data_IF_182955354823
#
_entry.id   IF_182955354823
#
_cell.length_a   1.000
_cell.length_b   1.000
_cell.length_c   1.000
_cell.angle_alpha   90.00
_cell.angle_beta   90.00
_cell.angle_gamma   90.00
#
_symmetry.space_group_name_H-M   'P 1'
#
loop_
_entity.id
_entity.type
_entity.pdbx_description
1 polymer ?
#
# COMPACT_ATOMS: atom_id res chain seq x y z
N UNK A 1 -8.34 -19.38 2.06
CA UNK A 1 -9.28 -18.82 2.10
C UNK A 1 -9.23 -17.16 2.16
N UNK A 2 -8.40 -16.80 2.89
CA UNK A 2 -8.13 -15.39 2.86
C UNK A 2 -7.81 -14.88 1.60
N UNK A 3 -6.87 -15.62 0.71
CA UNK A 3 -6.27 -15.40 -0.77
C UNK A 3 -7.07 -15.21 -1.74
N UNK A 4 -8.11 -15.92 -1.98
CA UNK A 4 -9.11 -15.69 -2.73
C UNK A 4 -9.98 -14.67 -2.60
N UNK A 5 -10.15 -14.14 -1.20
CA UNK A 5 -11.20 -13.14 -1.13
C UNK A 5 -10.71 -12.12 -1.29
N UNK A 6 -9.31 -11.39 -1.24
CA UNK A 6 -8.89 -10.51 -1.31
C UNK A 6 -8.03 -9.94 -3.05
N UNK A 7 -8.25 -11.26 -3.45
CA UNK A 7 -7.61 -11.08 -5.59
C UNK A 7 -8.94 -10.70 -6.43
N UNK A 8 -10.37 -11.59 -5.73
CA UNK A 8 -11.39 -11.47 -6.65
C UNK A 8 -12.13 -10.19 -6.30
N UNK A 9 -11.70 -9.10 -5.12
CA UNK A 9 -11.94 -7.88 -4.80
C UNK A 9 -11.10 -6.57 -6.01
N UNK A 10 -9.84 -7.13 -6.13
CA UNK A 10 -9.17 -5.90 -6.75
C UNK A 10 -9.56 -6.72 -8.53
N UNK A 11 -10.12 -7.88 -9.09
CA UNK A 11 -10.55 -7.70 -10.27
C UNK A 11 -11.89 -6.91 -10.70
N UNK A 12 -12.93 -7.04 -9.47
CA UNK A 12 -14.02 -6.31 -9.11
C UNK A 12 -14.15 -5.03 -9.35
N UNK A 13 -12.90 -4.79 -8.35
CA UNK A 13 -12.59 -3.01 -9.17
C UNK A 13 -12.37 -2.45 -10.20
N UNK A 14 -11.19 -3.08 -10.86
CA UNK A 14 -10.31 -3.27 -12.07
C UNK A 14 -11.58 -3.44 -13.50
N UNK A 15 -12.47 -4.39 -12.78
CA UNK A 15 -13.45 -4.48 -14.10
C UNK A 15 -14.67 -3.19 -14.06
N UNK A 16 -14.83 -3.08 -12.27
CA UNK A 16 -15.43 -1.66 -12.35
C UNK A 16 -15.15 -0.10 -12.73
N UNK A 17 -13.81 -0.15 -12.93
CA UNK A 17 -13.13 1.32 -13.72
C UNK A 17 -13.21 1.15 -15.08
N UNK A 18 -13.06 -0.27 -15.63
CA UNK A 18 -13.13 -0.55 -16.76
C UNK A 18 -14.89 -0.22 -17.25
N UNK A 19 -15.56 -0.39 -16.82
CA UNK A 19 -17.20 -0.04 -17.17
C UNK A 19 -16.91 1.97 -16.86
N UNK A 20 -16.79 2.01 -15.90
CA UNK A 20 -17.04 3.32 -15.41
C UNK A 20 -15.90 4.45 -16.57
N UNK A 21 -14.71 3.66 -17.30
CA UNK A 21 -14.25 4.31 -18.26
C UNK A 21 -14.96 4.00 -19.61
N UNK A 22 -15.86 3.38 -20.02
CA UNK A 22 -16.56 2.92 -21.04
C UNK A 22 -15.86 1.89 -21.84
N UNK A 23 -14.63 1.36 -21.23
CA UNK A 23 -14.56 0.58 -21.95
C UNK A 23 -15.60 -0.79 -22.17
N UNK A 24 -16.45 -1.29 -21.50
CA UNK A 24 -17.43 -1.90 -21.16
C UNK A 24 -18.68 -1.33 -21.23
N UNK A 25 -19.08 -0.66 -22.46
CA UNK A 25 -20.13 0.27 -22.32
C UNK A 25 -21.74 -0.43 -21.92
N UNK A 26 -22.58 0.04 -21.52
CA UNK A 26 -23.67 -0.49 -20.53
C UNK A 26 -25.06 -1.24 -22.09
N UNK A 27 -25.06 -2.27 -21.35
CA UNK A 27 -25.85 -3.35 -22.15
C UNK A 27 -25.08 -4.28 -23.37
N UNK A 28 -23.78 -4.27 -23.30
CA UNK A 28 -22.58 -5.13 -24.01
C UNK A 28 -22.23 -5.98 -23.16
N UNK A 29 -21.69 -7.14 -23.45
CA UNK A 29 -21.64 -8.21 -22.81
C UNK A 29 -19.85 -8.46 -22.36
N UNK A 30 -19.66 -8.65 -21.07
CA UNK A 30 -18.06 -9.06 -21.14
C UNK A 30 -17.62 -9.69 -21.60
N UNK A 31 -15.87 -10.23 -21.37
CA UNK A 31 -15.32 -10.96 -22.56
C UNK A 31 -16.03 -12.37 -21.43
N UNK A 32 -15.71 -13.60 -22.22
CA UNK A 32 -15.75 -14.95 -21.46
C UNK A 32 -15.25 -15.28 -20.74
N UNK A 33 -15.78 -16.51 -19.71
CA UNK A 33 -14.87 -16.54 -18.24
C UNK A 33 -13.88 -16.91 -18.19
N UNK A 34 -13.44 -17.34 -19.60
CA UNK A 34 -11.88 -18.04 -20.14
C UNK A 34 -11.19 -17.34 -20.45
N UNK A 35 -11.55 -15.94 -21.29
CA UNK A 35 -10.92 -14.72 -21.50
C UNK A 35 -10.52 -14.00 -20.36
N UNK A 36 -11.88 -13.91 -19.01
CA UNK A 36 -10.91 -13.24 -18.10
C UNK A 36 -10.14 -13.93 -17.54
N UNK A 37 -10.39 -15.25 -17.57
CA UNK A 37 -9.46 -16.00 -16.38
C UNK A 37 -8.03 -16.25 -17.52
N UNK A 38 -7.43 -15.68 -18.75
CA UNK A 38 -6.50 -15.50 -19.18
C UNK A 38 -6.06 -14.44 -18.94
N UNK A 39 -6.96 -12.85 -19.13
CA UNK A 39 -6.28 -11.49 -19.11
C UNK A 39 -6.37 -11.20 -17.72
N UNK A 40 -6.72 -12.29 -16.52
CA UNK A 40 -6.09 -11.63 -15.39
C UNK A 40 -4.96 -12.35 -14.48
N UNK A 41 -5.24 -13.87 -15.49
CA UNK A 41 -4.20 -14.82 -14.94
C UNK A 41 -4.45 -15.83 -13.71
N UNK A 42 -5.77 -15.78 -13.46
CA UNK A 42 -6.73 -16.54 -12.33
C UNK A 42 -7.23 -17.17 -12.19
N UNK A 43 -7.63 -18.57 -11.58
CA UNK A 43 -8.27 -19.06 -11.88
C UNK A 43 -9.98 -19.08 -11.63
N UNK A 44 -10.81 -19.81 -12.53
CA UNK A 44 -12.08 -19.90 -12.56
C UNK A 44 -12.67 -19.24 -11.65
N UNK A 45 -12.65 -19.40 -10.47
CA UNK A 45 -13.38 -19.38 -8.89
C UNK A 45 -13.10 -18.12 -8.41
N UNK A 46 -12.09 -17.66 -8.63
CA UNK A 46 -11.81 -16.05 -8.51
C UNK A 46 -12.55 -15.22 -9.27
N UNK A 47 -12.58 -15.03 -10.89
CA UNK A 47 -12.88 -14.37 -11.33
C UNK A 47 -14.70 -14.46 -11.10
N UNK A 48 -15.29 -15.75 -10.88
CA UNK A 48 -16.73 -16.01 -10.42
C UNK A 48 -16.98 -15.08 -9.39
N UNK A 49 -15.98 -15.26 -8.35
CA UNK A 49 -16.73 -14.10 -7.09
C UNK A 49 -16.32 -12.48 -7.70
N UNK A 50 -15.16 -12.51 -8.55
CA UNK A 50 -15.42 -10.74 -9.01
C UNK A 50 -16.97 -10.42 -9.38
N UNK A 51 -16.55 -10.96 -10.52
CA UNK A 51 -18.35 -10.84 -11.33
C UNK A 51 -19.42 -11.26 -10.03
N UNK A 52 -19.51 -12.07 -9.47
CA UNK A 52 -20.49 -12.67 -8.38
C UNK A 52 -20.68 -10.68 -7.56
N UNK A 53 -19.64 -10.34 -7.22
CA UNK A 53 -19.60 -9.09 -6.63
C UNK A 53 -20.11 -8.11 -7.42
N UNK A 54 -19.75 -7.35 -8.72
CA UNK A 54 -20.39 -6.73 -9.49
C UNK A 54 -22.06 -7.32 -9.61
N UNK A 55 -22.15 -8.02 -9.61
CA UNK A 55 -23.58 -8.48 -9.46
C UNK A 55 -24.38 -7.86 -8.57
N UNK A 56 -23.75 -7.96 -7.03
CA UNK A 56 -24.31 -7.36 -6.36
C UNK A 56 -24.10 -5.92 -6.20
N UNK A 57 -23.37 -5.40 -6.69
CA UNK A 57 -23.39 -3.91 -6.88
C UNK A 57 -24.13 -3.58 -8.12
N UNK A 58 -25.03 -4.31 -8.76
CA UNK A 58 -25.81 -3.71 -9.89
C UNK A 58 -24.85 -3.41 -11.13
N UNK A 59 -24.20 -3.80 -11.15
CA UNK A 59 -22.62 -3.20 -12.19
C UNK A 59 -22.59 -3.99 -13.40
N UNK A 60 -23.38 -5.37 -13.12
CA UNK A 60 -23.45 -6.06 -14.13
C UNK A 60 -24.75 -7.08 -14.09
N UNK A 61 -25.32 -7.65 -14.71
CA UNK A 61 -26.63 -8.86 -14.70
C UNK A 61 -26.07 -9.77 -15.83
N UNK A 62 -26.43 -11.41 -15.19
CA UNK A 62 -25.94 -12.54 -15.63
C UNK A 62 -27.33 -12.84 -16.15
N UNK A 63 -27.44 -13.68 -17.10
CA UNK A 63 -28.50 -14.64 -17.87
C UNK A 63 -27.63 -15.75 -18.00
N UNK A 64 -28.77 -17.12 -17.45
CA UNK A 64 -28.19 -18.52 -17.36
C UNK A 64 -27.06 -18.95 -18.71
N UNK A 65 -26.23 -19.27 -18.32
CA UNK A 65 -25.53 -19.65 -19.43
C UNK A 65 -24.97 -18.68 -20.61
N UNK A 66 -24.93 -17.78 -20.84
CA UNK A 66 -24.43 -16.21 -21.12
C UNK A 66 -23.29 -15.55 -20.31
N UNK A 67 -22.92 -14.71 -20.98
CA UNK A 67 -21.35 -14.29 -20.70
C UNK A 67 -22.37 -12.39 -19.74
N UNK A 68 -21.70 -12.44 -18.70
CA UNK A 68 -21.99 -11.12 -17.86
C UNK A 68 -22.31 -9.90 -18.77
N UNK A 69 -23.56 -9.24 -18.84
CA UNK A 69 -23.96 -7.92 -19.49
C UNK A 69 -24.19 -7.17 -18.36
N UNK A 70 -23.21 -5.21 -18.84
CA UNK A 70 -23.35 -4.33 -18.10
C UNK A 70 -24.71 -3.70 -17.87
N UNK A 71 -24.94 -3.90 -16.89
CA UNK A 71 -26.39 -3.18 -16.54
C UNK A 71 -25.90 -1.33 -15.91
N UNK A 72 -25.09 -1.10 -15.31
CA UNK A 72 -25.02 -0.19 -15.38
C UNK A 72 -24.70 1.06 -16.34
N UNK A 73 -25.50 2.00 -16.67
CA UNK A 73 -25.72 2.97 -17.46
C UNK A 73 -24.76 4.37 -16.70
N UNK A 74 -23.65 4.32 -17.05
CA UNK A 74 -22.87 5.84 -16.98
C UNK A 74 -23.52 6.29 -17.07
N UNK A 75 -24.03 7.75 -17.78
CA UNK A 75 -24.41 8.23 -18.33
C UNK A 75 -25.94 8.63 -17.50
N UNK A 76 -26.60 7.46 -16.53
CA UNK A 76 -27.66 7.60 -15.48
C UNK A 76 -27.51 7.36 -14.42
N UNK A 77 -26.09 7.19 -13.76
CA UNK A 77 -26.20 6.34 -12.51
C UNK A 77 -26.75 7.19 -11.56
N UNK A 78 -27.42 8.46 -11.49
CA UNK A 78 -28.49 8.81 -10.69
C UNK A 78 -29.77 7.43 -10.40
N UNK A 79 -29.81 6.95 -11.39
CA UNK A 79 -31.41 6.16 -11.89
C UNK A 79 -30.87 5.06 -11.29
N UNK A 80 -29.80 4.49 -11.11
CA UNK A 80 -28.87 2.76 -10.62
C UNK A 80 -29.13 2.97 -9.28
N UNK A 81 -29.81 2.12 -8.42
CA UNK A 81 -30.19 2.19 -6.74
C UNK A 81 -28.84 1.46 -5.85
N UNK A 82 -28.46 0.42 -7.26
CA UNK A 82 -26.93 -0.19 -6.17
C UNK A 82 -26.08 0.89 -6.58
N UNK A 83 -25.52 1.94 -7.42
CA UNK A 83 -24.80 2.37 -7.69
C UNK A 83 -25.00 3.30 -6.44
N UNK A 84 -26.21 4.02 -6.10
CA UNK A 84 -26.44 5.20 -4.78
C UNK A 84 -26.46 4.16 -4.02
N UNK A 85 -26.45 3.24 -3.59
CA UNK A 85 -26.65 2.36 -2.06
C UNK A 85 -24.61 2.49 -2.16
N UNK A 86 -24.44 2.21 -2.85
CA UNK A 86 -22.58 1.69 -2.64
C UNK A 86 -22.19 2.92 -2.33
N UNK A 87 -22.16 3.87 -2.89
CA UNK A 87 -21.89 5.47 -2.93
C UNK A 87 -22.02 5.77 -1.43
N UNK A 88 -23.05 5.33 -1.26
CA UNK A 88 -24.02 6.20 -0.15
C UNK A 88 -22.86 5.14 1.28
N UNK A 89 -22.73 3.89 0.97
CA UNK A 89 -21.82 2.99 1.63
C UNK A 89 -20.49 3.38 2.21
N UNK A 90 -19.99 4.04 0.94
CA UNK A 90 -18.92 4.43 0.54
C UNK A 90 -18.11 6.08 1.08
N UNK A 91 -19.22 6.81 1.89
CA UNK A 91 -19.14 8.55 1.97
C UNK A 91 -17.88 8.78 3.11
N UNK A 92 -18.08 7.98 4.06
CA UNK A 92 -17.11 8.20 4.93
C UNK A 92 -15.83 7.54 4.82
N UNK A 93 -15.59 6.63 4.19
CA UNK A 93 -14.33 5.78 3.23
C UNK A 93 -13.49 6.48 2.08
N UNK A 94 -14.96 7.46 1.29
CA UNK A 94 -14.29 9.09 0.55
C UNK A 94 -13.74 9.79 1.64
N UNK A 95 -14.05 10.41 2.36
CA UNK A 95 -13.58 11.13 3.36
C UNK A 95 -12.19 10.85 4.00
N UNK A 96 -11.97 9.79 4.37
CA UNK A 96 -10.74 9.32 5.14
C UNK A 96 -9.53 9.03 3.48
N UNK A 97 -9.94 8.69 2.72
CA UNK A 97 -8.56 8.73 1.77
C UNK A 97 -8.63 9.97 1.24
N UNK A 98 -9.58 11.14 1.04
CA UNK A 98 -9.24 12.40 1.01
C UNK A 98 -8.07 13.26 1.67
N UNK A 99 -8.83 12.63 3.21
CA UNK A 99 -7.68 13.21 4.32
C UNK A 99 -6.29 12.44 4.34
N UNK A 100 -5.96 11.21 3.77
CA UNK A 100 -5.07 10.49 3.64
C UNK A 100 -3.83 10.93 3.06
N UNK A 101 -5.11 11.08 1.25
CA UNK A 101 -4.20 12.38 0.30
C UNK A 101 -3.16 13.29 0.55
N UNK A 102 -4.35 14.09 1.79
CA UNK A 102 -3.72 15.22 2.22
C UNK A 102 -2.28 15.47 3.18
N UNK A 103 -2.62 14.55 4.01
CA UNK A 103 -1.25 14.26 4.30
C UNK A 103 -0.22 13.35 4.05
N UNK A 104 -0.50 12.55 2.88
CA UNK A 104 0.87 11.51 2.43
C UNK A 104 1.32 12.16 1.34
N UNK A 105 0.37 12.81 0.71
CA UNK A 105 0.95 13.18 -0.77
C UNK A 105 1.48 14.57 -1.10
N UNK A 106 1.88 15.68 -0.03
CA UNK A 106 2.49 16.95 -0.01
C UNK A 106 3.78 16.40 0.71
N UNK A 107 4.18 14.90 1.06
CA UNK A 107 5.65 14.53 2.24
C UNK A 107 5.99 13.77 0.44
N UNK A 108 5.06 12.57 0.52
CA UNK A 108 5.58 12.35 -1.19
C UNK A 108 6.46 12.65 -2.51
N UNK A 109 5.33 13.31 -2.95
CA UNK A 109 5.52 14.57 -3.86
C UNK A 109 6.69 15.51 -3.63
N UNK A 110 7.32 15.95 -2.77
CA UNK A 110 8.32 16.53 -2.15
C UNK A 110 9.10 15.74 -2.65
N UNK A 111 9.68 14.63 -1.75
CA UNK A 111 10.49 13.45 -1.69
C UNK A 111 10.75 13.02 -2.86
N UNK A 112 9.89 12.99 -3.81
CA UNK A 112 9.67 12.68 -5.01
C UNK A 112 10.25 13.61 -5.82
N UNK A 113 10.16 15.09 -6.30
CA UNK A 113 10.92 16.21 -6.83
C UNK A 113 12.60 16.26 -5.75
N UNK A 114 12.61 15.82 -5.19
CA UNK A 114 13.77 15.93 -4.89
C UNK A 114 14.96 14.64 -5.47
N UNK A 115 14.76 14.02 -6.35
CA UNK A 115 15.31 13.07 -7.55
C UNK A 115 14.95 13.38 -8.68
N UNK A 116 14.02 14.75 -9.22
CA UNK A 116 13.93 15.34 -10.37
C UNK A 116 14.91 15.65 -10.73
N UNK A 117 15.08 16.13 -12.31
CA UNK A 117 16.46 16.86 -12.53
C UNK A 117 15.51 17.81 -13.98
N UNK A 118 16.30 18.96 -14.49
CA UNK A 118 16.20 19.71 -15.19
C UNK A 118 14.82 19.68 -16.59
N UNK A 119 15.19 18.41 -16.89
CA UNK A 119 14.27 17.16 -18.29
C UNK A 119 13.02 17.30 -17.70
N UNK A 120 13.03 16.90 -16.27
CA UNK A 120 11.74 16.25 -15.35
C UNK A 120 10.91 17.66 -15.23
N UNK A 121 11.30 18.64 -15.05
CA UNK A 121 10.51 20.02 -14.63
C UNK A 121 10.16 20.28 -15.42
N UNK A 122 11.20 20.68 -16.65
CA UNK A 122 10.44 20.81 -17.89
C UNK A 122 9.08 19.90 -18.71
N UNK A 123 9.21 18.90 -18.54
CA UNK A 123 8.03 17.94 -18.96
C UNK A 123 6.90 18.32 -17.87
N UNK A 124 6.98 18.60 -16.39
CA UNK A 124 6.04 18.98 -16.04
C UNK A 124 5.20 19.89 -16.15
N UNK A 125 5.99 21.30 -16.26
CA UNK A 125 5.21 22.26 -17.03
C UNK A 125 4.84 22.30 -18.08
N UNK A 126 5.30 21.78 -18.58
CA UNK A 126 4.78 21.39 -20.10
C UNK A 126 3.23 21.07 -20.28
N UNK A 127 3.10 19.59 -19.33
CA UNK A 127 1.80 19.00 -19.14
C UNK A 127 0.83 19.61 -18.42
N UNK A 128 1.26 20.61 -17.29
CA UNK A 128 0.37 21.48 -16.34
C UNK A 128 -0.01 22.53 -17.35
N UNK A 129 0.70 23.29 -18.29
CA UNK A 129 0.16 24.20 -18.90
C UNK A 129 -0.71 24.26 -20.01
N UNK A 130 -0.43 22.50 -20.91
CA UNK A 130 -1.30 21.48 -21.89
C UNK A 130 -2.94 21.76 -20.94
N UNK A 131 -2.90 21.28 -19.23
CA UNK A 131 -3.83 21.23 -18.90
C UNK A 131 -4.93 22.35 -18.97
N UNK A 132 -4.30 23.28 -18.69
CA UNK A 132 -4.84 24.98 -18.30
C UNK A 132 -4.83 25.25 -19.59
N UNK A 133 -4.53 25.06 -20.67
CA UNK A 133 -4.83 26.00 -21.68
C UNK A 133 -6.11 25.07 -22.68
N UNK A 134 -6.27 24.11 -22.65
CA UNK A 134 -7.13 23.32 -23.76
C UNK A 134 -8.79 23.16 -22.66
N UNK A 135 -10.12 23.36 -22.88
CA UNK A 135 -10.89 22.78 -22.79
C UNK A 135 -11.03 21.53 -22.49
N UNK A 136 -11.18 21.04 -21.35
CA UNK A 136 -11.13 19.71 -21.13
C UNK A 136 -12.36 19.11 -19.74
N UNK A 137 -12.67 17.79 -20.10
CA UNK A 137 -13.66 17.21 -19.43
C UNK A 137 -13.52 16.98 -18.24
N UNK A 138 -13.95 17.12 -17.24
CA UNK A 138 -13.46 16.61 -15.66
C UNK A 138 -13.02 15.27 -15.86
N UNK A 139 -13.28 14.64 -16.43
CA UNK A 139 -13.12 13.27 -16.60
C UNK A 139 -11.55 13.03 -17.26
N UNK A 140 -11.19 14.03 -18.36
CA UNK A 140 -9.81 14.22 -19.09
C UNK A 140 -8.93 14.79 -17.72
N UNK A 141 -9.56 15.47 -17.45
CA UNK A 141 -8.33 16.39 -15.92
C UNK A 141 -8.25 15.54 -14.74
N UNK A 142 -9.14 14.19 -14.29
CA UNK A 142 -9.17 13.42 -13.54
C UNK A 142 -8.43 12.26 -13.97
N UNK A 143 -8.01 11.90 -15.21
CA UNK A 143 -6.89 10.88 -15.73
C UNK A 143 -5.88 11.86 -15.97
N UNK A 144 -5.39 12.89 -15.81
CA UNK A 144 -4.35 13.72 -16.51
C UNK A 144 -3.91 13.76 -14.95
N UNK A 145 -4.71 14.17 -14.25
CA UNK A 145 -4.00 14.57 -12.49
C UNK A 145 -3.24 12.74 -11.93
N UNK A 146 -4.04 11.73 -12.22
CA UNK A 146 -3.62 10.58 -12.44
C UNK A 146 -2.27 10.24 -12.51
N UNK A 147 -2.39 10.47 -14.08
CA UNK A 147 -0.93 10.54 -14.68
C UNK A 147 0.03 11.29 -14.10
N UNK A 148 -0.42 12.42 -13.78
CA UNK A 148 0.62 13.55 -12.96
C UNK A 148 1.13 12.71 -11.79
N UNK A 149 0.35 12.53 -11.03
CA UNK A 149 0.68 11.61 -9.58
C UNK A 149 1.53 10.42 -9.66
N UNK A 150 1.04 9.31 -11.02
CA UNK A 150 2.20 8.22 -11.01
C UNK A 150 3.45 8.89 -11.86
N UNK A 151 3.42 9.81 -12.36
CA UNK A 151 4.87 10.19 -13.03
C UNK A 151 5.68 10.93 -12.34
N UNK A 152 5.10 11.80 -11.13
CA UNK A 152 6.13 12.36 -10.10
C UNK A 152 6.13 11.33 -9.04
N UNK A 153 5.70 10.53 -8.54
CA UNK A 153 6.07 9.75 -7.50
C UNK A 153 7.13 8.63 -8.28
N UNK A 154 6.77 8.36 -9.36
CA UNK A 154 8.09 7.16 -10.66
C UNK A 154 9.33 7.77 -10.34
N UNK A 155 9.48 9.15 -9.90
CA UNK A 155 10.62 9.55 -9.46
C UNK A 155 11.46 8.84 -8.23
N UNK A 156 10.45 8.05 -7.25
CA UNK A 156 11.24 7.38 -6.15
C UNK A 156 11.35 5.54 -6.46
N UNK A 157 10.59 5.47 -8.23
CA UNK A 157 11.23 4.16 -8.33
C UNK A 157 10.69 2.84 -6.84
N UNK A 158 9.69 3.35 -6.60
CA UNK A 158 8.70 2.31 -5.64
C UNK A 158 7.41 1.79 -6.56
N UNK A 159 7.76 0.46 -6.75
CA UNK A 159 6.11 -0.14 -7.93
C UNK A 159 4.98 -0.03 -6.71
N UNK A 160 4.94 -0.18 -5.25
CA UNK A 160 4.25 -0.34 -4.27
C UNK A 160 3.67 0.76 -3.62
N UNK A 161 4.27 2.40 -3.83
CA UNK A 161 4.11 3.63 -4.10
C UNK A 161 3.35 3.99 -5.09
N UNK A 162 3.24 3.33 -6.11
CA UNK A 162 2.61 3.69 -7.49
C UNK A 162 1.18 2.75 -7.55
N UNK A 163 1.10 2.14 -6.80
CA UNK A 163 0.11 0.86 -7.33
C UNK A 163 -1.03 1.56 -5.90
N UNK A 164 -0.20 1.97 -4.62
CA UNK A 164 -0.98 2.19 -3.56
C UNK A 164 -1.56 3.63 -3.73
N UNK A 165 -1.24 4.64 -4.39
CA UNK A 165 -1.54 5.95 -4.95
C UNK A 165 -2.14 5.44 -5.96
N UNK A 166 -2.24 4.72 -7.23
CA UNK A 166 -3.74 4.35 -8.17
C UNK A 166 -4.75 3.87 -7.24
N UNK A 167 -4.38 2.57 -6.13
CA UNK A 167 -6.01 2.24 -5.46
C UNK A 167 -6.54 3.09 -4.84
N UNK A 168 -5.66 4.76 -4.42
CA UNK A 168 -6.47 5.60 -3.46
C UNK A 168 -6.67 6.25 -4.54
N UNK A 169 -6.44 6.32 -5.67
CA UNK A 169 -6.96 7.61 -6.55
C UNK A 169 -8.70 6.60 -7.15
N UNK A 170 -8.74 5.66 -7.52
CA UNK A 170 -9.36 4.28 -7.97
C UNK A 170 -10.52 4.20 -7.24
N UNK A 171 -10.23 4.46 -6.07
CA UNK A 171 -11.20 4.11 -5.00
C UNK A 171 -11.99 5.55 -4.39
N UNK A 172 -11.12 6.99 -5.07
CA UNK A 172 -12.18 7.87 -5.08
C UNK A 172 -12.80 8.13 -6.63
N UNK A 173 -12.55 7.27 -7.43
CA UNK A 173 -13.12 7.72 -8.67
C UNK A 173 -14.67 7.31 -8.53
N UNK A 174 -15.00 8.71 -9.23
CA UNK A 174 -16.53 8.78 -8.89
C UNK A 174 -17.15 9.06 -10.64
N UNK A 175 -17.35 8.50 -12.02
CA UNK A 175 -18.07 8.01 -12.88
C UNK A 175 -18.99 9.43 -13.12
N UNK A 176 -18.57 10.56 -13.94
CA UNK A 176 -19.66 11.69 -14.09
C UNK A 176 -20.37 11.74 -15.48
N UNK A 177 -21.58 11.88 -15.29
CA UNK A 177 -22.76 11.96 -16.16
C UNK A 177 -21.82 12.91 -17.20
N UNK A 178 -21.39 12.64 -18.54
CA UNK A 178 -21.55 13.73 -19.70
C UNK A 178 -22.96 14.53 -19.87
N UNK A 179 -23.36 15.09 -19.09
CA UNK A 179 -24.93 15.76 -18.95
C UNK A 179 -24.58 17.05 -18.70
N UNK A 180 -25.26 18.35 -20.06
CA UNK A 180 -25.23 19.49 -19.65
C UNK A 180 -25.36 20.65 -18.24
N UNK A 181 -26.15 19.55 -17.68
CA UNK A 181 -26.66 20.11 -16.64
C UNK A 181 -25.76 19.57 -15.04
N UNK A 182 -24.52 18.62 -15.03
CA UNK A 182 -23.96 18.78 -14.83
C UNK A 182 -22.68 19.41 -15.06
N UNK A 183 -22.56 19.95 -16.10
CA UNK A 183 -21.23 20.87 -16.01
C UNK A 183 -21.51 22.17 -15.71
N UNK A 184 -22.91 22.67 -15.51
CA UNK A 184 -22.51 24.24 -14.47
C UNK A 184 -22.01 24.17 -13.27
N UNK A 185 -22.61 23.25 -12.43
CA UNK A 185 -21.81 22.60 -11.02
C UNK A 185 -20.49 21.67 -10.79
N UNK A 186 -19.98 21.44 -12.30
CA UNK A 186 -18.32 20.85 -12.21
C UNK A 186 -17.46 21.77 -12.57
N UNK A 187 -18.32 23.12 -13.75
CA UNK A 187 -17.24 23.83 -14.30
C UNK A 187 -16.37 24.72 -12.95
N UNK A 188 -16.93 24.76 -12.22
CA UNK A 188 -16.04 25.59 -11.06
C UNK A 188 -14.72 24.83 -10.51
N UNK A 189 -15.53 23.24 -10.28
CA UNK A 189 -14.49 22.52 -10.13
C UNK A 189 -12.93 22.36 -11.18
N UNK A 190 -13.22 22.48 -12.41
CA UNK A 190 -12.37 22.55 -13.72
C UNK A 190 -11.24 23.40 -13.42
N UNK A 191 -12.10 24.25 -13.55
CA UNK A 191 -11.94 26.08 -13.27
C UNK A 191 -10.40 25.89 -11.59
N UNK A 192 -10.68 25.67 -10.99
CA UNK A 192 -10.04 25.01 -9.25
C UNK A 192 -8.84 24.28 -9.61
N UNK A 193 -9.05 23.26 -9.95
CA UNK A 193 -8.27 21.49 -10.36
C UNK A 193 -7.03 22.67 -11.19
N UNK A 194 -7.12 23.31 -12.60
CA UNK A 194 -6.35 23.99 -13.33
C UNK A 194 -5.62 25.24 -12.36
N UNK A 195 -6.42 26.11 -11.51
CA UNK A 195 -5.79 26.74 -10.93
C UNK A 195 -4.98 26.47 -10.05
N UNK A 196 -5.46 24.91 -9.66
CA UNK A 196 -4.54 25.21 -8.22
C UNK A 196 -3.21 24.31 -9.16
N UNK A 197 -3.41 23.15 -9.53
CA UNK A 197 -2.27 22.55 -10.50
C UNK A 197 -0.98 24.02 -10.76
N UNK A 198 -1.76 24.95 -11.61
CA UNK A 198 -0.80 25.88 -11.58
C UNK A 198 -0.19 26.20 -10.55
N UNK A 199 -0.70 27.06 -9.82
CA UNK A 199 0.04 26.57 -7.81
C UNK A 199 0.93 26.51 -7.71
N UNK A 200 0.12 24.90 -7.41
CA UNK A 200 1.90 24.03 -7.14
C UNK A 200 2.75 23.90 -8.04
N UNK A 201 2.14 23.94 -9.40
CA UNK A 201 4.08 24.36 -10.32
C UNK A 201 4.70 25.46 -9.69
N UNK A 202 4.19 26.60 -9.59
CA UNK A 202 4.70 27.78 -9.63
C UNK A 202 5.32 27.65 -8.12
N UNK A 203 5.01 27.18 -6.87
CA UNK A 203 5.68 26.75 -6.02
C UNK A 203 6.88 25.64 -5.90
N UNK A 204 6.76 24.42 -6.73
CA UNK A 204 7.51 24.02 -7.07
C UNK A 204 8.77 25.11 -8.07
N UNK A 205 8.68 25.49 -9.13
CA UNK A 205 10.05 26.29 -9.87
C UNK A 205 10.25 27.42 -8.99
N UNK A 206 9.52 27.90 -7.84
CA UNK A 206 10.49 29.02 -6.88
C UNK A 206 11.18 27.62 -5.82
N UNK A 207 11.09 26.69 -5.45
CA UNK A 207 11.97 25.72 -4.18
C UNK A 207 11.36 26.06 -3.11
N UNK A 208 9.87 26.31 -3.08
CA UNK A 208 9.15 26.55 -1.66
C UNK A 208 8.00 25.49 -1.96
N UNK A 209 8.73 24.40 -1.63
CA UNK A 209 8.39 23.00 -0.70
C UNK A 209 6.95 23.47 0.38
N UNK A 210 7.22 24.37 1.52
CA UNK A 210 6.52 24.99 2.45
C UNK A 210 5.25 25.46 1.66
N UNK A 211 4.72 25.81 0.93
CA UNK A 211 3.64 26.75 0.33
C UNK A 211 3.04 25.62 -0.74
N UNK A 212 3.91 24.81 -1.62
CA UNK A 212 3.46 23.61 -2.18
C UNK A 212 2.82 22.45 -1.34
N UNK A 213 3.61 21.98 -0.44
CA UNK A 213 2.51 21.49 0.94
C UNK A 213 1.62 21.67 0.94
N UNK A 214 1.22 22.91 1.59
CA UNK A 214 -0.10 23.61 1.63
C UNK A 214 -0.83 23.81 1.03
N UNK A 215 -0.54 23.68 -0.43
CA UNK A 215 -1.23 24.02 -1.22
C UNK A 215 -2.26 22.80 -1.98
N UNK A 216 -1.26 21.75 -1.70
CA UNK A 216 -1.44 20.12 -1.97
C UNK A 216 -2.26 19.86 -0.80
N UNK A 217 -2.34 20.12 0.46
CA UNK A 217 -3.33 20.02 1.23
C UNK A 217 -4.63 20.85 1.17
N UNK A 218 -4.43 21.86 0.92
CA UNK A 218 -6.01 22.66 0.72
C UNK A 218 -6.68 22.15 -0.30
N UNK A 219 -6.39 21.56 -1.38
CA UNK A 219 -6.82 20.93 -2.26
C UNK A 219 -7.44 19.76 -2.21
N UNK A 220 -6.71 18.75 -1.40
CA UNK A 220 -7.82 17.80 -0.80
C UNK A 220 -8.74 18.25 0.18
N UNK A 221 -8.36 19.02 1.03
CA UNK A 221 -9.67 19.47 1.91
C UNK A 221 -10.75 19.92 1.17
N UNK A 222 -10.69 20.88 0.02
CA UNK A 222 -11.66 21.64 -0.43
C UNK A 222 -11.96 20.69 -1.53
N UNK A 223 -11.62 19.96 -1.94
CA UNK A 223 -11.92 18.50 -3.15
C UNK A 223 -13.06 17.66 -2.83
N UNK A 224 -12.54 17.06 -1.20
CA UNK A 224 -13.26 16.23 -0.22
C UNK A 224 -14.62 17.33 -0.04
N UNK A 225 -14.17 18.60 0.93
CA UNK A 225 -15.81 19.45 0.86
C UNK A 225 -16.54 18.97 -0.45
N UNK A 226 -16.24 19.56 -1.39
CA UNK A 226 -17.08 19.61 -2.70
C UNK A 226 -17.72 18.03 -3.40
N UNK A 227 -16.76 16.74 -2.61
CA UNK A 227 -17.32 15.55 -3.07
C UNK A 227 -18.15 14.99 -2.19
N UNK A 228 -18.14 15.36 -0.53
CA UNK A 228 -19.21 14.98 0.10
C UNK A 228 -20.43 15.91 -0.07
N UNK A 229 -19.91 16.82 -0.37
CA UNK A 229 -21.64 17.57 -0.70
C UNK A 229 -22.01 16.95 -2.03
N UNK A 230 -21.73 16.91 -3.20
CA UNK A 230 -21.89 15.86 -4.03
C UNK A 230 -22.40 14.46 -3.22
N UNK A 231 -21.78 13.27 -2.85
CA UNK A 231 -22.51 12.50 -2.68
C UNK A 231 -23.48 12.76 -1.75
N UNK A 232 -23.86 13.32 -0.71
CA UNK A 232 -25.02 13.57 0.06
C UNK A 232 -26.35 14.52 -0.67
N UNK A 233 -25.96 14.68 -1.76
CA UNK A 233 -27.27 14.70 -2.54
C UNK A 233 -27.64 14.18 -3.63
N UNK A 234 -26.67 13.61 -3.93
CA UNK A 234 -27.27 11.90 -4.82
C UNK A 234 -27.64 11.03 -4.10
N UNK A 235 -26.99 10.51 -2.75
CA UNK A 235 -27.86 9.87 -1.69
C UNK A 235 -28.51 10.27 -1.10
N UNK A 236 -29.09 11.06 -1.19
CA UNK A 236 -30.32 11.65 -0.50
C UNK A 236 -31.37 10.35 -0.18
N UNK A 237 -31.94 10.17 0.85
CA UNK A 237 -33.01 9.77 1.53
C UNK A 237 -32.32 7.76 1.57
N UNK A 238 -31.42 7.54 1.37
CA UNK A 238 -30.64 6.34 1.32
C UNK A 238 -29.73 6.21 3.03
N UNK A 239 -30.16 5.30 3.48
CA UNK A 239 -29.55 4.58 4.58
C UNK A 239 -28.89 3.43 4.54
N UNK A 240 -27.15 3.45 4.56
CA UNK A 240 -26.22 2.32 4.43
C UNK A 240 -26.67 2.02 5.67
N UNK A 241 -26.49 0.24 5.53
CA UNK A 241 -26.35 -0.84 6.70
C UNK A 241 -25.38 -1.01 6.91
N UNK A 242 -23.83 -0.88 6.30
CA UNK A 242 -22.71 -1.23 6.53
C UNK A 242 -21.70 -0.21 5.83
N UNK A 243 -20.56 0.40 6.24
CA UNK A 243 -19.74 1.30 5.83
C UNK A 243 -18.85 0.61 4.39
N UNK A 244 -18.22 1.00 3.71
CA UNK A 244 -17.42 0.43 2.58
C UNK A 244 -16.11 1.49 3.03
N UNK A 245 -15.20 1.04 3.69
CA UNK A 245 -13.79 1.70 3.68
C UNK A 245 -12.96 1.40 2.88
N UNK A 246 -12.00 2.16 2.87
CA UNK A 246 -10.18 1.87 1.68
C UNK A 246 -9.54 0.93 2.31
N UNK A 247 -9.28 -0.59 1.24
CA UNK A 247 -8.35 -1.37 2.00
C UNK A 247 -7.48 -1.22 0.38
N UNK A 248 -6.02 -1.28 1.29
CA UNK A 248 -4.78 -1.32 0.20
C UNK A 248 -4.81 -3.12 0.19
N UNK A 249 -4.42 -3.30 -1.39
CA UNK A 249 -4.25 -5.13 -1.20
C UNK A 249 -2.51 -4.80 -1.89
N UNK A 250 -1.49 -5.40 -1.43
CA UNK A 250 0.02 -5.52 -1.91
C UNK A 250 0.01 -6.69 -3.04
N UNK A 251 -0.87 -7.56 -3.08
CA UNK A 251 -1.38 -8.49 -3.98
C UNK A 251 -0.13 -10.02 -3.66
N UNK A 252 0.17 -9.78 -2.07
CA UNK A 252 1.19 -11.20 -1.93
C UNK A 252 1.25 -11.69 -0.56
N UNK A 253 -0.27 -11.89 0.26
CA UNK A 253 -0.34 -12.21 1.60
C UNK A 253 0.12 -13.59 1.50
N UNK A 254 -0.40 -14.11 0.49
CA UNK A 254 0.13 -15.81 0.72
C UNK A 254 1.84 -16.14 0.51
N UNK A 255 2.22 -15.47 -0.15
CA UNK A 255 3.90 -15.66 0.09
C UNK A 255 4.51 -15.09 1.09
N UNK A 256 4.17 -14.68 1.96
CA UNK A 256 4.15 -14.19 3.43
C UNK A 256 4.80 -15.34 4.60
N UNK A 257 3.10 -16.13 4.49
CA UNK A 257 3.27 -17.05 5.66
C UNK A 257 4.57 -17.99 6.16
N UNK A 258 5.04 -18.89 4.94
CA UNK A 258 5.66 -19.67 4.48
C UNK A 258 7.21 -19.01 4.57
N UNK A 259 7.33 -17.79 4.36
CA UNK A 259 8.83 -17.22 3.86
C UNK A 259 8.99 -16.31 5.79
N UNK A 260 7.72 -16.39 6.69
CA UNK A 260 7.91 -15.72 7.84
C UNK A 260 8.50 -16.89 8.87
N UNK A 261 7.70 -18.09 8.81
CA UNK A 261 8.47 -19.37 9.05
C UNK A 261 9.73 -19.83 8.70
N UNK A 262 10.20 -19.44 7.81
CA UNK A 262 11.40 -19.72 7.09
C UNK A 262 12.65 -18.86 7.56
N UNK A 263 11.99 -17.62 7.48
CA UNK A 263 12.98 -16.54 8.51
C UNK A 263 13.02 -16.80 10.14
N UNK A 264 12.01 -17.63 10.76
CA UNK A 264 11.56 -17.94 12.31
C UNK A 264 12.66 -19.24 12.35
N UNK A 265 12.62 -20.12 11.77
CA UNK A 265 13.66 -21.79 11.55
C UNK A 265 15.20 -21.42 11.48
N UNK A 266 15.16 -20.15 10.57
CA UNK A 266 16.59 -19.65 10.41
C UNK A 266 16.98 -19.30 11.43
N UNK A 267 16.29 -18.05 12.31
CA UNK A 267 16.43 -17.52 13.32
C UNK A 267 16.64 -18.14 14.51
N UNK A 268 15.96 -19.66 14.79
CA UNK A 268 15.52 -20.52 15.59
C UNK A 268 17.34 -21.42 15.74
N UNK A 269 17.94 -21.54 14.57
CA UNK A 269 19.26 -22.36 14.52
C UNK A 269 19.96 -21.41 14.82
N UNK A 270 20.36 -20.08 14.17
CA UNK A 270 21.60 -19.30 14.49
C UNK A 270 21.22 -18.83 16.05
N UNK A 271 19.94 -18.99 16.46
CA UNK A 271 20.64 -19.16 18.03
C UNK A 271 20.40 -20.11 18.96
N UNK A 272 21.27 -21.58 18.02
CA UNK A 272 21.38 -22.85 18.34
C UNK A 272 20.55 -23.72 18.81
N UNK A 273 19.26 -23.17 18.81
CA UNK A 273 17.82 -23.96 19.55
C UNK A 273 17.39 -25.55 19.01
N UNK A 274 18.82 -25.81 17.53
CA UNK A 274 18.82 -27.40 17.60
C UNK A 274 20.31 -27.86 17.67
N UNK A 275 20.94 -27.90 19.25
CA UNK A 275 22.08 -28.39 19.25
C UNK A 275 22.45 -30.03 18.47
N UNK A 276 21.83 -30.67 18.29
CA UNK A 276 22.30 -31.85 17.87
C UNK A 276 22.20 -31.78 15.77
N UNK A 277 22.14 -30.61 15.35
CA UNK A 277 22.22 -30.23 13.76
C UNK A 277 20.88 -30.92 13.29
N UNK A 278 20.30 -31.32 14.09
CA UNK A 278 18.64 -32.11 13.26
C UNK A 278 17.59 -31.11 13.59
N UNK A 279 16.63 -30.84 12.30
CA UNK A 279 15.85 -30.28 12.71
C UNK A 279 14.72 -31.21 13.20
N UNK A 280 13.17 -30.77 13.90
CA UNK A 280 11.92 -31.72 14.05
C UNK A 280 11.53 -31.88 12.71
N UNK A 281 10.62 -33.35 12.88
CA UNK A 281 9.95 -33.29 11.46
C UNK A 281 8.80 -32.54 11.09
N UNK A 282 7.92 -32.80 9.97
CA UNK A 282 7.05 -31.52 8.75
C UNK A 282 5.88 -31.86 10.36
N UNK A 283 5.39 -32.82 11.43
CA UNK A 283 4.47 -32.29 11.89
C UNK A 283 4.69 -31.66 13.35
N UNK A 284 5.46 -31.87 13.51
CA UNK A 284 6.36 -31.15 14.98
C UNK A 284 6.52 -29.61 14.82
N UNK A 285 7.65 -29.41 13.61
CA UNK A 285 7.94 -28.18 13.16
C UNK A 285 6.21 -27.46 12.91
N UNK A 286 5.22 -28.06 12.21
CA UNK A 286 3.49 -27.30 11.78
C UNK A 286 2.94 -26.93 13.14
N UNK A 287 2.94 -27.85 14.05
CA UNK A 287 2.50 -27.61 15.65
C UNK A 287 3.51 -25.76 16.07
N UNK A 288 4.68 -26.53 15.98
CA UNK A 288 5.83 -25.25 16.90
C UNK A 288 5.63 -24.03 16.12
N UNK A 289 5.54 -23.58 15.09
CA UNK A 289 5.76 -22.66 14.44
C UNK A 289 3.76 -22.08 13.76
N UNK A 290 2.96 -22.97 14.18
CA UNK A 290 1.18 -22.92 14.15
C UNK A 290 1.40 -22.49 12.81
N UNK A 291 1.61 -23.51 11.63
CA UNK A 291 1.21 -23.56 10.34
C UNK A 291 0.66 -24.66 9.49
N UNK A 292 0.06 -24.77 8.49
CA UNK A 292 -0.22 -26.11 8.01
C UNK A 292 0.87 -26.76 7.67
N UNK A 293 0.52 -28.44 7.66
CA UNK A 293 1.28 -28.85 6.95
C UNK A 293 1.75 -28.78 5.24
N UNK A 294 1.00 -28.12 4.56
CA UNK A 294 1.15 -27.68 3.46
C UNK A 294 2.03 -26.00 3.09
N UNK A 295 2.10 -25.41 4.20
CA UNK A 295 2.97 -24.52 4.47
C UNK A 295 3.98 -24.72 4.69
N UNK A 296 4.34 -25.70 5.92
CA UNK A 296 5.65 -26.65 6.36
C UNK A 296 6.14 -26.85 5.38
N UNK A 297 5.83 -27.81 4.28
CA UNK A 297 6.69 -28.14 3.34
C UNK A 297 6.83 -27.57 2.30
N UNK A 298 6.21 -26.65 2.28
CA UNK A 298 6.73 -25.51 1.02
C UNK A 298 7.94 -24.62 2.08
N UNK A 299 7.74 -24.71 3.41
CA UNK A 299 8.89 -23.69 3.97
C UNK A 299 9.82 -24.29 3.70
N UNK A 300 10.28 -26.03 4.25
CA UNK A 300 11.24 -26.93 3.95
C UNK A 300 11.99 -26.83 2.72
N UNK A 301 11.15 -27.00 1.84
CA UNK A 301 11.52 -27.07 0.41
C UNK A 301 12.52 -25.77 -0.07
N UNK A 302 11.76 -24.62 0.40
CA UNK A 302 12.26 -23.51 0.35
C UNK A 302 13.67 -23.47 0.65
N UNK A 303 13.49 -23.49 2.46
CA UNK A 303 15.17 -23.54 2.87
C UNK A 303 15.85 -24.76 2.46
N UNK A 304 15.80 -25.57 1.67
CA UNK A 304 16.46 -26.99 1.35
C UNK A 304 16.80 -26.17 -0.19
N UNK A 305 15.60 -25.24 -1.21
CA UNK A 305 17.22 -24.92 -2.46
C UNK A 305 17.41 -23.73 -2.13
N UNK A 306 17.53 -22.99 -0.87
CA UNK A 306 18.53 -21.86 -0.46
C UNK A 306 19.85 -22.84 0.24
N UNK A 307 20.10 -24.39 0.32
CA UNK A 307 20.60 -25.13 0.92
C UNK A 307 21.12 -24.23 2.67
N UNK A 308 20.08 -24.38 3.39
CA UNK A 308 20.44 -23.59 4.66
C UNK A 308 19.98 -24.90 5.40
N UNK A 309 18.95 -26.42 5.20
CA UNK A 309 18.94 -27.02 5.78
C UNK A 309 19.04 -28.36 4.59
N UNK A 310 19.51 -29.44 4.46
CA UNK A 310 19.48 -30.54 3.75
C UNK A 310 18.12 -31.46 4.43
N UNK A 311 17.26 -31.83 3.22
CA UNK A 311 16.61 -32.87 3.43
C UNK A 311 16.63 -34.12 2.64
N UNK A 312 17.01 -35.09 3.39
CA UNK A 312 17.02 -36.59 3.00
C UNK A 312 15.71 -37.78 2.96
N UNK A 313 15.54 -38.66 2.20
CA UNK A 313 14.05 -39.18 2.25
C UNK A 313 14.21 -40.47 3.15
N UNK A 314 13.20 -40.53 4.06
CA UNK A 314 13.74 -41.47 5.28
C UNK A 314 14.66 -40.81 6.46
N UNK A 315 14.88 -39.60 6.45
CA UNK A 315 15.82 -39.03 7.39
C UNK A 315 16.14 -37.97 8.42
N UNK A 316 14.84 -37.36 7.63
CA UNK A 316 14.95 -36.03 8.32
C UNK A 316 15.62 -34.93 7.47
N UNK A 317 15.04 -33.74 7.91
CA UNK A 317 16.40 -32.34 7.75
C UNK A 317 16.91 -32.28 8.85
N UNK A 318 18.23 -32.21 7.87
CA UNK A 318 20.06 -31.84 9.09
C UNK A 318 19.94 -30.21 8.99
N UNK A 319 20.58 -29.42 9.31
CA UNK A 319 20.94 -28.14 9.68
C UNK A 319 22.40 -28.22 8.52
N UNK A 320 22.59 -27.04 7.68
CA UNK A 320 23.91 -26.90 6.71
C UNK A 320 24.17 -25.45 7.46
N UNK A 321 24.04 -24.72 7.86
CA UNK A 321 23.63 -23.17 8.36
C UNK A 321 25.23 -22.90 8.67
N UNK A 322 25.73 -22.46 7.43
CA UNK A 322 27.10 -21.61 8.80
C UNK A 322 27.05 -19.65 8.04
N UNK A 323 27.89 -19.19 8.36
CA UNK A 323 28.08 -18.17 7.77
C UNK A 323 28.58 -17.94 6.51
N UNK A 324 29.29 -19.63 5.65
CA UNK A 324 29.30 -19.51 4.29
C UNK A 324 28.26 -19.77 3.38
N UNK A 325 27.73 -20.57 4.33
CA UNK A 325 26.52 -20.84 3.92
C UNK A 325 25.29 -19.34 3.57
N UNK A 326 25.09 -18.96 4.45
CA UNK A 326 24.49 -17.76 4.49
C UNK A 326 24.72 -16.42 3.34
N UNK A 327 26.15 -16.51 3.24
CA UNK A 327 26.89 -15.31 2.04
C UNK A 327 25.91 -16.14 0.71
N UNK A 328 26.52 -17.49 0.39
CA UNK A 328 26.02 -18.46 -0.92
C UNK A 328 24.29 -18.12 -0.83
N UNK A 329 23.72 -17.71 -0.01
CA UNK A 329 21.91 -17.76 0.33
C UNK A 329 21.99 -16.48 -0.88
N UNK A 330 22.69 -15.63 0.23
CA UNK A 330 22.24 -13.54 -0.30
C UNK A 330 22.53 -14.05 -1.51
N UNK A 331 23.78 -14.62 -2.32
CA UNK A 331 23.84 -14.63 -3.59
C UNK A 331 22.61 -15.24 -4.53
N UNK A 332 21.64 -16.38 -3.89
CA UNK A 332 20.49 -16.90 -4.96
C UNK A 332 19.51 -15.94 -5.56
N UNK A 333 19.64 -16.00 -6.92
CA UNK A 333 18.47 -14.96 -7.92
C UNK A 333 17.17 -14.59 -7.02
N UNK A 334 16.63 -16.12 -6.83
CA UNK A 334 15.42 -16.22 -5.77
C UNK A 334 15.09 -15.18 -4.76
N UNK A 335 16.30 -14.42 -4.02
CA UNK A 335 16.20 -13.61 -2.62
C UNK A 335 16.01 -12.31 -3.52
N UNK A 336 16.50 -12.42 -4.77
CA UNK A 336 16.58 -10.56 -5.18
C UNK A 336 14.91 -9.84 -5.25
N UNK A 337 13.81 -10.73 -5.64
CA UNK A 337 12.49 -9.92 -5.41
C UNK A 337 12.16 -9.83 -4.35
N UNK A 338 12.56 -10.54 -3.21
CA UNK A 338 12.16 -10.28 -2.25
C UNK A 338 13.13 -9.39 -0.96
N UNK A 339 14.22 -8.89 -1.96
CA UNK A 339 15.01 -8.04 -1.00
C UNK A 339 14.09 -6.98 -1.74
N UNK A 340 13.89 -6.75 -2.71
CA UNK A 340 13.66 -5.40 -3.35
C UNK A 340 12.09 -4.94 -2.59
N UNK A 341 11.14 -6.24 -2.65
CA UNK A 341 9.91 -6.64 -1.58
C UNK A 341 10.15 -5.26 -0.75
N UNK A 342 11.21 -5.55 0.01
CA UNK A 342 11.36 -5.55 1.44
C UNK A 342 11.88 -4.21 1.72
N UNK A 343 12.82 -3.97 0.82
CA UNK A 343 13.09 -2.58 0.51
C UNK A 343 12.29 -1.38 0.28
N UNK A 344 11.02 -1.56 -0.61
CA UNK A 344 9.75 -0.77 -1.08
C UNK A 344 9.21 -0.67 0.10
N UNK A 345 9.18 -1.72 0.88
CA UNK A 345 8.25 -1.45 2.19
C UNK A 345 8.72 -0.86 3.06
N UNK A 346 9.81 -0.85 3.22
CA UNK A 346 10.80 -0.02 4.29
C UNK A 346 10.68 1.59 4.08
N UNK A 347 11.15 1.86 2.77
CA UNK A 347 10.72 3.14 1.94
C UNK A 347 9.64 3.86 2.39
N UNK A 348 8.07 3.05 2.03
CA UNK A 348 7.16 3.47 1.93
C UNK A 348 6.66 3.20 3.77
N UNK A 349 7.11 2.91 4.58
CA UNK A 349 7.04 2.50 5.96
C UNK A 349 7.62 4.51 6.71
N UNK A 350 9.00 4.61 5.90
CA UNK A 350 10.00 5.64 6.31
C UNK A 350 8.95 6.79 6.10
N UNK A 351 7.94 6.91 4.51
CA UNK A 351 7.65 8.49 3.84
C UNK A 351 5.60 8.11 4.57
N UNK A 352 5.59 7.19 5.14
CA UNK A 352 4.32 7.18 6.31
C UNK A 352 4.77 7.80 7.55
N UNK A 353 5.62 6.90 8.17
CA UNK A 353 6.14 8.32 9.32
C UNK A 353 6.95 9.45 9.05
N UNK A 354 7.21 9.83 8.30
CA UNK A 354 7.67 11.36 8.02
C UNK A 354 6.36 11.81 7.96
N UNK A 355 5.06 11.48 7.36
CA UNK A 355 3.94 12.03 7.42
C UNK A 355 3.10 11.86 8.73
N UNK A 356 3.23 11.36 9.32
CA UNK A 356 2.21 10.95 10.26
C UNK A 356 2.66 10.54 11.66
N UNK A 357 3.81 10.49 12.01
CA UNK A 357 3.86 10.15 12.94
C UNK A 357 4.11 11.28 14.39
N UNK A 358 4.20 12.61 13.90
CA UNK A 358 3.73 13.47 14.80
C UNK A 358 3.01 13.76 15.78
N UNK A 359 1.19 13.41 14.48
CA UNK A 359 -0.06 13.27 15.00
C UNK A 359 0.02 11.72 15.82
N UNK A 360 0.42 11.22 15.61
CA UNK A 360 0.70 9.30 16.27
C UNK A 360 0.93 9.61 17.89
N UNK A 361 2.00 10.09 17.35
CA UNK A 361 3.23 9.96 18.90
C UNK A 361 1.99 10.78 19.96
N UNK A 362 1.74 11.71 19.78
CA UNK A 362 0.62 12.50 20.55
C UNK A 362 -0.47 11.43 21.30
N UNK A 363 -1.22 10.62 20.44
CA UNK A 363 -2.02 9.80 20.56
C UNK A 363 -1.82 8.75 21.40
N UNK A 364 -0.23 8.48 21.74
CA UNK A 364 0.04 7.17 22.66
C UNK A 364 0.63 7.78 24.07
N UNK A 365 0.05 6.91 25.34
CA UNK A 365 0.42 6.97 26.39
C UNK A 365 1.74 6.37 26.29
N UNK A 366 2.48 7.56 27.71
CA UNK A 366 3.77 7.10 28.30
C UNK A 366 3.76 5.59 28.45
N UNK A 367 3.10 4.80 28.92
CA UNK A 367 2.85 3.71 29.16
C UNK A 367 3.54 2.38 28.23
N UNK A 368 3.15 2.87 27.36
CA UNK A 368 3.03 2.18 25.34
C UNK A 368 4.60 2.89 24.73
N UNK A 369 5.23 3.84 25.24
CA UNK A 369 6.02 4.62 24.85
C UNK A 369 7.36 4.28 25.58
N UNK A 370 7.22 3.82 26.65
CA UNK A 370 8.09 3.23 28.18
C UNK A 370 8.34 1.42 27.68
N UNK A 371 7.16 1.09 27.44
CA UNK A 371 7.43 -0.03 26.79
C UNK A 371 8.50 -0.54 25.70
N UNK A 372 8.10 0.57 24.40
CA UNK A 372 8.87 0.61 23.46
C UNK A 372 10.33 0.95 23.40
N UNK A 373 10.80 2.14 24.05
CA UNK A 373 12.08 2.04 25.21
C UNK A 373 12.61 1.32 25.52
N UNK A 374 11.78 -0.11 25.96
CA UNK A 374 12.52 -1.26 26.56
C UNK A 374 12.60 -2.13 25.58
N UNK A 375 11.56 -1.98 25.05
CA UNK A 375 12.02 -3.20 23.44
C UNK A 375 12.83 -2.91 22.67
N UNK A 376 13.71 -1.31 22.43
CA UNK A 376 14.11 -1.12 21.42
C UNK A 376 15.83 -1.41 22.33
N UNK A 377 15.79 -1.31 23.59
CA UNK A 377 16.96 -1.25 24.36
C UNK A 377 17.13 -2.72 24.38
N UNK A 378 16.59 -3.45 24.97
CA UNK A 378 16.68 -5.00 24.57
C UNK A 378 17.12 -5.59 23.27
N UNK A 379 16.66 -5.17 22.33
CA UNK A 379 16.78 -5.49 20.81
C UNK A 379 18.05 -4.59 20.45
N UNK A 380 18.32 -3.53 20.59
CA UNK A 380 19.18 -3.02 20.14
C UNK A 380 19.18 -2.29 18.93
N UNK A 381 17.93 -2.38 18.49
CA UNK A 381 17.52 -1.82 16.68
C UNK A 381 15.76 -1.41 17.01
N UNK A 382 16.18 -0.27 16.46
CA UNK A 382 14.56 0.10 15.72
C UNK A 382 14.00 -0.36 15.02
N UNK A 383 12.70 -1.52 15.00
CA UNK A 383 12.45 -2.05 14.67
C UNK A 383 11.18 -1.61 13.35
N UNK A 384 10.75 -1.49 12.44
CA UNK A 384 9.90 -0.91 11.47
C UNK A 384 8.47 -1.49 11.97
N UNK A 385 8.38 -2.56 12.32
CA UNK A 385 7.03 -2.84 13.48
C UNK A 385 6.71 -1.75 14.33
N UNK A 386 7.76 -1.47 15.03
CA UNK A 386 7.93 -0.40 16.09
C UNK A 386 7.25 1.09 15.85
N UNK A 387 7.82 1.36 14.85
CA UNK A 387 7.40 2.44 13.83
C UNK A 387 5.75 2.48 13.54
N UNK A 388 5.61 1.73 13.11
CA UNK A 388 4.21 1.08 12.47
C UNK A 388 2.93 1.33 13.97
N UNK A 389 3.61 0.57 14.67
CA UNK A 389 2.61 0.47 16.16
C UNK A 389 2.16 1.49 16.51
N UNK A 390 3.11 2.77 16.44
CA UNK A 390 2.98 3.76 16.67
C UNK A 390 2.01 4.45 15.79
N UNK A 391 2.18 4.58 14.31
CA UNK A 391 1.08 5.01 13.36
C UNK A 391 -0.08 4.41 13.26
N UNK A 392 -0.16 3.14 13.68
CA UNK A 392 -1.81 2.64 14.28
C UNK A 392 -2.98 3.12 15.28
N UNK A 393 -2.21 4.40 15.74
CA UNK A 393 -2.53 4.89 17.03
C UNK A 393 -3.73 6.47 15.91
N UNK A 394 -3.31 6.26 14.86
CA UNK A 394 -4.17 6.99 13.87
C UNK A 394 -5.77 6.90 14.30
N UNK A 395 -6.52 8.25 13.67
CA UNK A 395 -8.05 7.99 14.15
C UNK A 395 -8.50 7.73 12.57
N UNK A 396 -7.66 7.88 11.48
CA UNK A 396 -8.05 7.61 9.88
C UNK A 396 -8.01 6.14 10.09
N UNK A 397 -8.74 5.67 9.28
CA UNK A 397 -9.05 3.91 9.26
C UNK A 397 -8.19 3.80 7.46
N UNK A 398 -7.87 4.42 6.66
CA UNK A 398 -7.17 4.38 5.75
C UNK A 398 -5.62 4.47 5.93
N UNK A 399 -4.91 5.21 6.93
CA UNK A 399 -3.47 5.29 7.48
C UNK A 399 -3.33 3.97 8.24
N UNK A 400 -4.26 3.85 8.71
CA UNK A 400 -4.60 2.36 9.96
C UNK A 400 -3.91 1.36 8.96
N UNK A 401 -5.15 0.88 8.05
CA UNK A 401 -4.89 -0.09 7.23
C UNK A 401 -3.84 0.23 6.40
N UNK A 402 -2.81 0.83 5.83
CA UNK A 402 -1.99 0.98 4.85
C UNK A 402 -0.44 0.54 5.78
N UNK A 403 -1.05 1.28 7.28
CA UNK A 403 0.09 0.78 8.06
C UNK A 403 0.21 -0.95 8.44
N UNK A 404 -0.81 -1.28 8.72
CA UNK A 404 -1.14 -2.82 9.19
C UNK A 404 -0.56 -3.46 7.66
N UNK A 405 -0.97 -3.25 6.07
CA UNK A 405 -0.69 -3.89 5.56
C UNK A 405 1.08 -3.79 5.74
N UNK A 406 1.73 -2.49 5.81
CA UNK A 406 3.47 -2.84 5.38
C UNK A 406 3.58 -3.49 6.72
N UNK A 407 3.14 -3.61 8.30
CA UNK A 407 3.26 -4.35 9.46
C UNK A 407 3.41 -6.01 8.81
N UNK A 408 2.08 -6.58 8.25
CA UNK A 408 2.03 -7.79 7.85
C UNK A 408 3.23 -7.92 6.80
N UNK A 409 3.42 -6.76 5.69
CA UNK A 409 4.81 -7.09 4.82
C UNK A 409 6.51 -7.34 5.43
N UNK A 410 6.58 -6.25 6.41
CA UNK A 410 7.60 -6.31 7.22
C UNK A 410 7.53 -7.67 7.89
N UNK A 411 6.75 -8.16 8.61
CA UNK A 411 6.68 -9.46 9.07
C UNK A 411 6.97 -10.27 8.29
N UNK A 412 6.13 -10.29 6.61
CA UNK A 412 6.57 -11.30 6.36
C UNK A 412 7.67 -11.68 5.48
N UNK A 413 8.85 -10.68 5.35
CA UNK A 413 10.05 -10.60 5.30
C UNK A 413 11.38 -10.62 5.92
N UNK A 414 10.70 -11.66 7.01
CA UNK A 414 11.29 -12.08 8.10
C UNK A 414 12.77 -12.98 7.93
N UNK A 415 12.81 -13.47 6.99
CA UNK A 415 13.97 -14.51 6.39
C UNK A 415 14.81 -13.68 5.73
N UNK A 416 14.35 -12.57 4.78
CA UNK A 416 15.39 -11.38 4.42
C UNK A 416 16.22 -10.66 5.25
N UNK A 417 15.25 -10.32 5.98
CA UNK A 417 16.10 -9.51 7.74
C UNK A 417 17.26 -10.45 8.70
N UNK A 418 16.67 -11.70 8.53
CA UNK A 418 17.64 -12.89 8.96
C UNK A 418 18.56 -12.78 8.39
N UNK A 419 18.70 -12.85 6.87
CA UNK A 419 19.53 -13.29 5.97
C UNK A 419 20.64 -12.04 5.61
N UNK A 420 19.82 -10.96 5.11
CA UNK A 420 20.86 -9.95 4.64
C UNK A 420 20.55 -8.44 6.30
N UNK A 421 20.17 -9.32 7.24
CA UNK A 421 20.31 -7.94 8.41
C UNK A 421 21.62 -8.07 8.49
N UNK A 422 22.22 -6.28 9.06
CA UNK A 422 23.45 -6.16 9.65
C UNK A 422 23.47 -5.55 10.95
N UNK A 423 24.63 -5.31 11.67
CA UNK A 423 24.76 -5.13 13.37
C UNK A 423 24.66 -3.47 12.86
N UNK A 424 24.12 -2.18 13.56
CA UNK A 424 23.74 -1.13 13.58
C UNK A 424 25.42 -0.57 14.52
N UNK A 425 26.02 0.22 13.17
CA UNK A 425 26.96 0.83 13.62
C UNK A 425 27.21 1.77 15.01
N UNK A 426 28.22 2.65 15.26
CA UNK A 426 28.24 3.47 16.80
C UNK A 426 27.30 4.18 16.56
N UNK A 427 27.15 5.44 15.84
CA UNK A 427 26.48 6.06 15.37
C UNK A 427 24.90 5.67 15.81
N UNK A 428 24.69 4.81 15.55
CA UNK A 428 23.15 4.71 15.33
C UNK A 428 22.71 4.11 16.43
N UNK A 429 23.53 2.79 16.91
CA UNK A 429 23.66 2.28 18.84
C UNK A 429 23.78 3.85 19.94
N UNK A 430 24.12 4.55 19.49
CA UNK A 430 24.43 6.11 20.09
C UNK A 430 22.95 6.53 20.13
N UNK A 431 22.62 6.89 18.40
CA UNK A 431 20.94 7.56 18.80
C UNK A 431 20.07 6.89 19.37
N UNK A 432 20.09 4.76 19.16
CA UNK A 432 19.43 4.56 20.07
C UNK A 432 19.14 4.54 21.31
N UNK A 433 20.28 5.16 21.57
CA UNK A 433 20.11 5.23 23.32
C UNK A 433 19.67 6.38 23.76
N UNK A 434 20.31 7.29 22.87
CA UNK A 434 19.15 9.12 23.18
C UNK A 434 17.86 9.05 22.95
N UNK A 435 17.13 7.55 21.71
CA UNK A 435 16.02 7.76 21.42
C UNK A 435 14.93 7.23 22.78
N UNK A 436 15.83 5.92 23.38
CA UNK A 436 15.32 5.66 24.88
C UNK A 436 15.29 6.59 25.75
N UNK A 437 16.38 7.05 25.57
CA UNK A 437 16.73 8.63 26.58
C UNK A 437 15.02 9.45 26.75
N UNK A 438 15.10 9.95 25.16
CA UNK A 438 14.39 11.20 25.13
C UNK A 438 12.97 10.61 25.46
N UNK A 439 12.48 9.28 25.36
CA UNK A 439 11.26 8.35 25.23
C UNK A 439 10.61 8.31 26.96
N UNK A 440 12.16 8.25 27.37
CA UNK A 440 11.76 8.55 29.17
C UNK A 440 11.62 9.35 29.87
N UNK A 441 12.36 10.27 29.37
CA UNK A 441 12.54 12.10 29.41
C UNK A 441 10.91 12.73 29.26
N UNK A 442 9.97 12.28 28.26
CA UNK A 442 8.97 12.49 28.13
C UNK A 442 9.12 13.25 26.93
N UNK A 443 9.81 13.30 25.92
CA UNK A 443 10.40 14.54 25.07
C UNK A 443 10.00 14.02 23.62
N UNK A 444 8.88 14.54 23.53
CA UNK A 444 8.19 13.82 22.02
C UNK A 444 8.48 14.56 20.68
N UNK A 445 9.19 15.49 20.97
CA UNK A 445 9.17 15.96 19.62
C UNK A 445 11.23 15.57 19.52
N UNK A 446 11.53 15.16 19.91
CA UNK A 446 13.18 15.24 19.98
C UNK A 446 13.11 13.52 19.83
N UNK A 447 12.08 12.69 20.31
CA UNK A 447 12.13 11.42 19.73
C UNK A 447 11.14 10.68 18.48
N UNK A 448 10.56 11.95 18.17
CA UNK A 448 9.95 11.59 16.47
C UNK A 448 11.44 12.30 15.98
N UNK A 449 11.90 12.91 15.85
CA UNK A 449 13.38 13.08 14.75
C UNK A 449 14.66 12.02 14.84
N UNK A 450 14.63 11.56 16.60
CA UNK A 450 15.66 10.33 16.17
C UNK A 450 15.13 9.38 15.59
N UNK A 451 13.49 9.05 15.59
CA UNK A 451 12.93 7.95 14.91
C UNK A 451 13.06 8.15 13.64
N UNK A 452 12.70 9.32 12.70
CA UNK A 452 12.70 9.55 11.55
C UNK A 452 14.42 9.65 11.07
N UNK A 453 15.42 9.77 11.51
CA UNK A 453 16.21 9.73 10.84
C UNK A 453 17.31 7.96 11.44
N UNK A 454 16.70 7.71 12.52
CA UNK A 454 17.34 6.40 12.72
C UNK A 454 16.63 5.23 11.54
N UNK A 455 15.15 5.44 11.23
CA UNK A 455 14.68 5.09 10.07
C UNK A 455 14.81 5.56 8.71
N UNK A 456 15.17 6.67 8.34
CA UNK A 456 16.15 6.74 7.06
C UNK A 456 17.40 6.39 6.86
N UNK A 457 18.20 6.47 8.21
CA UNK A 457 19.63 5.11 8.05
C UNK A 457 19.51 4.00 7.90
N UNK A 458 18.12 3.49 8.25
CA UNK A 458 18.17 2.04 7.98
C UNK A 458 18.18 1.84 6.83
N UNK A 459 16.76 2.42 6.28
CA UNK A 459 16.13 2.41 4.69
C UNK A 459 17.42 2.74 3.84
N UNK A 460 18.37 3.43 4.12
CA UNK A 460 19.46 3.59 3.49
C UNK A 460 20.22 2.77 3.37
N UNK A 461 21.18 1.91 4.33
CA UNK A 461 21.89 0.53 4.24
C UNK A 461 21.27 -0.29 3.45
N UNK A 462 19.68 -0.56 3.50
CA UNK A 462 19.07 -1.48 2.79
C UNK A 462 19.60 -1.68 1.22
N UNK A 463 19.13 0.06 1.03
CA UNK A 463 18.88 0.17 -0.38
C UNK A 463 20.80 0.01 -0.87
N UNK A 464 21.38 0.04 -0.17
CA UNK A 464 23.10 -0.31 -0.52
C UNK A 464 23.15 -1.68 -1.23
N UNK A 465 22.10 -2.64 -0.55
CA UNK A 465 21.94 -4.25 -0.89
C UNK A 465 21.08 -4.64 -2.25
N UNK A 466 20.66 -3.81 -2.74
CA UNK A 466 19.90 -3.64 -3.78
C UNK A 466 20.95 -4.15 -5.02
N UNK A 467 22.34 -3.31 -4.95
CA UNK A 467 23.35 -3.42 -5.73
C UNK A 467 23.80 -4.79 -5.39
#
# INVERSE_FOLDING_TARGET
MEQEATLYRQISRQLLQDIYKGTYPYGTKLPSLQALCEQFGVGRNTIRAALALLEKDGALQREKGSCARVSLDIHHLEKNRYFLYRMACSRDGVAHVYDALGMLMPTAIHAALQHADAQHLEELQFGIRQLTQKEHTLYELNEALQQLYLKVLGFLGNAYLLDLTKQLLDFLYLPYAKKENSEEALADNKVKLSETLAKILLFVMQNNPFMMKKTIRYFCETTKKDSMRYLERICKGIHPQEGIEFEWYTGREVSFLYMKTAGSIVKDIAENRYPDGHLLNLEQLSERYAVSLRTMRRTMKFLNDLQLVETRNGLGSRIVYSSQQKISAQQQEQLHPLLDYYICMLELTELLAKATLSVCMERCTWKELEGLAKEIQEKKRLSPESVLFIIKHHENPCICNIAEQLEEAVCGSMLIRTLFGHEADEQTQQDMKSLCQTLRNRERRRAIQLMQSLLHNETGSWKMKRC
#
